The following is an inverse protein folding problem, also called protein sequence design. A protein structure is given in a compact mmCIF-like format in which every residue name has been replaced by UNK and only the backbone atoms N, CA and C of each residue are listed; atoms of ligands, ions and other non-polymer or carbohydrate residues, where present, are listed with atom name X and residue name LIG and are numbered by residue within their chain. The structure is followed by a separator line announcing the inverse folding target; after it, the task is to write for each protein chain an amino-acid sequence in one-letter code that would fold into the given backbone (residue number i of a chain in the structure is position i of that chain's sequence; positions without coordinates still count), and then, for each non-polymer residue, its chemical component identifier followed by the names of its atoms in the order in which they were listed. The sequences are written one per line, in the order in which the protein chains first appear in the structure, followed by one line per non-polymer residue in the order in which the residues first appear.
data_IF_099991482567
#
_entry.id   IF_099991482567
#
_cell.length_a   1.000
_cell.length_b   1.000
_cell.length_c   1.000
_cell.angle_alpha   90.00
_cell.angle_beta   90.00
_cell.angle_gamma   90.00
#
_symmetry.space_group_name_H-M   'P 1'
#
loop_
_entity.id
_entity.type
_entity.pdbx_description
1 polymer ?
#
# COMPACT_ATOMS: atom_id res chain seq x y z
N UNK A 1 -8.37 -14.36 -11.09
CA UNK A 1 -8.19 -14.63 -11.94
C UNK A 1 -7.25 -14.15 -13.15
N UNK A 2 -8.15 -12.86 -13.11
CA UNK A 2 -7.54 -11.87 -14.35
C UNK A 2 -5.47 -11.41 -13.85
N UNK A 3 -5.24 -11.31 -12.09
CA UNK A 3 -4.16 -11.11 -12.07
C UNK A 3 -3.27 -12.25 -12.19
N UNK A 4 -3.67 -13.47 -12.06
CA UNK A 4 -2.94 -14.46 -12.07
C UNK A 4 -2.83 -14.68 -13.68
N UNK A 5 -3.31 -14.17 -14.73
CA UNK A 5 -3.10 -14.14 -15.79
C UNK A 5 -2.11 -13.70 -16.01
N UNK A 6 -2.56 -11.82 -16.08
CA UNK A 6 -1.36 -11.23 -16.39
C UNK A 6 0.10 -11.36 -15.72
N UNK A 7 0.41 -12.05 -14.39
CA UNK A 7 1.45 -12.62 -13.53
C UNK A 7 2.23 -13.37 -14.46
N UNK A 8 1.20 -14.31 -15.20
CA UNK A 8 1.74 -15.87 -15.97
C UNK A 8 1.98 -14.92 -17.16
N UNK A 9 1.52 -14.35 -17.91
CA UNK A 9 1.49 -13.62 -19.14
C UNK A 9 3.41 -12.45 -19.07
N UNK A 10 3.09 -12.19 -17.78
CA UNK A 10 4.51 -11.13 -17.38
C UNK A 10 5.83 -11.82 -17.73
N UNK A 11 5.44 -13.36 -17.00
CA UNK A 11 6.75 -14.38 -16.73
C UNK A 11 7.11 -14.85 -17.70
N UNK A 12 6.39 -15.28 -19.19
CA UNK A 12 6.29 -15.87 -20.38
C UNK A 12 6.78 -15.53 -21.07
N UNK A 13 6.56 -13.75 -21.35
CA UNK A 13 6.88 -12.72 -22.19
C UNK A 13 8.25 -11.94 -21.44
N UNK A 14 8.78 -12.39 -20.44
CA UNK A 14 10.07 -11.73 -19.69
C UNK A 14 11.09 -12.31 -20.30
N UNK A 15 12.36 -11.91 -19.34
CA UNK A 15 13.68 -12.55 -20.19
C UNK A 15 13.82 -13.69 -19.74
N UNK A 16 13.28 -14.22 -18.59
CA UNK A 16 13.47 -15.72 -18.43
C UNK A 16 13.22 -16.73 -19.30
N UNK A 17 11.99 -16.52 -20.42
CA UNK A 17 11.26 -17.83 -20.64
C UNK A 17 11.19 -17.10 -22.49
N UNK A 18 10.17 -16.11 -22.89
CA UNK A 18 10.38 -15.72 -24.01
C UNK A 18 11.25 -14.84 -24.56
N UNK A 19 11.96 -13.86 -23.70
CA UNK A 19 12.84 -12.40 -23.96
C UNK A 19 12.36 -12.04 -24.88
N UNK A 20 10.93 -11.55 -25.11
CA UNK A 20 10.01 -10.82 -26.33
C UNK A 20 9.83 -9.48 -25.50
N UNK A 21 10.35 -9.13 -24.74
CA UNK A 21 10.32 -7.65 -23.75
C UNK A 21 12.09 -6.68 -24.10
N UNK A 22 11.59 -5.96 -24.85
CA UNK A 22 12.72 -5.25 -25.34
C UNK A 22 13.15 -4.31 -23.82
N UNK A 23 14.78 -4.41 -23.91
CA UNK A 23 15.19 -3.99 -22.76
C UNK A 23 15.15 -2.76 -22.18
N UNK A 24 14.77 -2.02 -23.11
CA UNK A 24 14.14 -0.27 -22.90
C UNK A 24 12.92 -0.40 -21.99
N UNK A 25 12.23 -1.01 -22.19
CA UNK A 25 10.66 -0.99 -21.56
C UNK A 25 11.20 -1.55 -19.76
N UNK A 26 11.86 -2.57 -19.85
CA UNK A 26 12.38 -3.32 -18.70
C UNK A 26 12.95 -2.63 -17.86
N UNK A 27 13.60 -1.17 -18.25
CA UNK A 27 14.34 -0.30 -17.86
C UNK A 27 13.85 0.63 -17.16
N UNK A 28 12.18 1.05 -18.06
CA UNK A 28 10.87 2.57 -17.50
C UNK A 28 10.30 1.46 -16.71
N UNK A 29 10.15 0.11 -16.37
CA UNK A 29 9.45 -0.51 -16.04
C UNK A 29 8.86 -0.30 -14.71
N UNK A 30 9.85 0.74 -13.63
CA UNK A 30 9.75 1.12 -12.59
C UNK A 30 9.02 2.54 -12.38
N UNK A 31 9.35 3.17 -13.20
CA UNK A 31 8.61 4.62 -13.70
C UNK A 31 6.75 4.17 -14.08
N UNK A 32 6.62 3.47 -15.38
CA UNK A 32 5.35 3.45 -15.30
C UNK A 32 4.67 2.62 -14.45
N UNK A 33 5.20 1.58 -13.11
CA UNK A 33 4.63 1.21 -12.05
C UNK A 33 4.01 2.29 -11.35
N UNK A 34 5.33 3.33 -11.25
CA UNK A 34 4.81 4.87 -10.10
C UNK A 34 3.49 5.18 -11.12
N UNK A 35 3.53 5.67 -11.88
CA UNK A 35 2.42 6.26 -12.45
C UNK A 35 1.56 5.49 -12.69
N UNK A 36 1.20 4.01 -12.70
CA UNK A 36 0.12 3.10 -12.40
C UNK A 36 -0.71 3.45 -11.07
N UNK A 37 0.08 3.30 -10.08
CA UNK A 37 0.20 3.18 -8.54
C UNK A 37 -0.61 4.89 -8.69
N UNK A 38 0.05 5.74 -9.11
CA UNK A 38 -0.50 7.53 -8.65
C UNK A 38 -2.11 7.61 -9.39
N UNK A 39 -2.12 6.94 -10.69
CA UNK A 39 -4.04 7.14 -11.23
C UNK A 39 -4.40 6.32 -10.18
N UNK A 40 -3.96 5.05 -9.87
CA UNK A 40 -4.84 3.90 -9.04
C UNK A 40 -5.28 4.84 -8.24
N UNK A 41 -4.63 5.12 -7.20
CA UNK A 41 -4.23 5.99 -5.82
C UNK A 41 -5.39 7.46 -6.43
N UNK A 42 -5.36 7.94 -7.08
CA UNK A 42 -5.95 9.26 -7.66
C UNK A 42 -7.48 8.57 -7.81
N UNK A 43 -7.65 7.84 -8.67
CA UNK A 43 -9.16 6.74 -8.54
C UNK A 43 -9.66 6.20 -7.13
N UNK A 44 -8.61 6.05 -6.52
CA UNK A 44 -9.49 5.75 -4.99
C UNK A 44 -10.10 6.81 -4.30
N UNK A 45 -8.69 7.81 -4.16
CA UNK A 45 -9.41 9.38 -3.10
C UNK A 45 -10.56 9.86 -3.97
N UNK A 46 -10.59 9.88 -5.40
CA UNK A 46 -11.65 10.74 -6.17
C UNK A 46 -13.35 9.92 -5.85
N UNK A 47 -12.81 8.77 -5.48
CA UNK A 47 -14.19 7.92 -4.94
C UNK A 47 -14.29 7.67 -3.76
N UNK A 48 -13.73 7.88 -2.59
CA UNK A 48 -13.72 8.11 -1.55
C UNK A 48 -15.03 9.59 -0.94
N UNK A 49 -15.83 8.81 -0.39
CA UNK A 49 -17.05 9.05 0.79
C UNK A 49 -16.30 9.95 2.00
N UNK A 50 -15.66 11.27 2.20
CA UNK A 50 -15.60 11.62 2.62
C UNK A 50 -16.44 11.57 4.50
N UNK A 51 -17.77 11.99 3.58
CA UNK A 51 -18.53 12.03 4.98
C UNK A 51 -18.85 10.75 5.21
N UNK A 52 -18.83 9.57 4.68
CA UNK A 52 -19.22 8.37 5.38
C UNK A 52 -18.21 7.52 5.91
N UNK A 53 -16.93 8.39 5.41
CA UNK A 53 -15.30 8.11 6.16
C UNK A 53 -15.63 8.70 8.05
N UNK A 54 -16.28 9.81 7.97
CA UNK A 54 -16.36 10.57 9.07
C UNK A 54 -17.20 9.92 10.05
N UNK A 55 -18.36 9.27 9.64
CA UNK A 55 -19.06 8.55 10.63
C UNK A 55 -18.57 7.32 11.05
N UNK A 56 -17.53 6.63 9.99
CA UNK A 56 -16.92 5.38 10.82
C UNK A 56 -16.17 5.47 11.77
N UNK A 57 -15.22 7.15 11.94
CA UNK A 57 -14.90 7.06 13.12
C UNK A 57 -13.38 6.56 13.01
N UNK A 58 -13.71 6.07 14.54
CA UNK A 58 -12.15 5.39 15.25
C UNK A 58 -11.75 3.68 14.15
N UNK A 59 -12.71 3.21 13.82
CA UNK A 59 -12.50 1.92 12.77
C UNK A 59 -11.69 2.01 11.93
N UNK A 60 -12.17 3.37 11.09
CA UNK A 60 -11.05 3.84 10.27
C UNK A 60 -9.38 4.05 10.35
N UNK A 61 -9.18 4.33 11.78
CA UNK A 61 -8.10 4.28 12.03
C UNK A 61 -7.42 3.48 12.46
N UNK A 62 -7.88 2.61 13.02
CA UNK A 62 -7.54 1.25 13.33
C UNK A 62 -7.03 0.01 12.05
N UNK A 63 -8.39 0.28 11.15
CA UNK A 63 -7.88 -0.04 9.95
C UNK A 63 -7.04 -0.25 9.49
N UNK A 64 -6.17 0.85 9.51
CA UNK A 64 -4.91 1.53 9.20
C UNK A 64 -3.69 0.90 9.69
N UNK A 65 -3.96 0.20 11.03
CA UNK A 65 -2.24 -0.30 11.75
C UNK A 65 -2.76 -1.87 12.30
N UNK A 66 -3.80 -1.64 12.53
CA UNK A 66 -3.99 -3.22 13.21
C UNK A 66 -3.98 -4.41 12.68
N UNK A 67 -4.22 -4.19 11.23
CA UNK A 67 -4.30 -6.18 10.86
C UNK A 67 -2.88 -5.96 10.17
N UNK A 68 -1.94 -4.96 9.80
CA UNK A 68 -0.42 -4.84 9.51
C UNK A 68 0.02 -5.50 10.82
N UNK A 69 -0.27 -5.14 12.05
CA UNK A 69 0.29 -5.32 13.04
C UNK A 69 0.06 -6.34 13.07
N UNK A 70 -0.85 -7.16 13.24
CA UNK A 70 -1.48 -8.56 13.81
C UNK A 70 -0.51 -9.87 13.09
N UNK A 71 -0.51 -9.19 11.52
CA UNK A 71 -0.31 -9.75 10.21
C UNK A 71 1.65 -10.06 10.67
N UNK A 72 2.31 -8.83 10.88
CA UNK A 72 4.01 -8.64 11.66
C UNK A 72 3.64 -9.58 12.72
N UNK A 73 2.94 -9.49 13.40
CA UNK A 73 3.27 -10.47 14.62
C UNK A 73 3.16 -11.71 14.87
N UNK A 74 2.44 -12.21 13.63
CA UNK A 74 1.99 -13.71 12.78
C UNK A 74 3.61 -13.96 12.93
N UNK A 75 3.77 -13.47 11.86
CA UNK A 75 5.44 -13.83 11.00
C UNK A 75 6.32 -13.91 11.41
N UNK A 76 6.44 -12.55 13.15
CA UNK A 76 7.15 -12.47 13.69
C UNK A 76 7.74 -13.89 14.71
N UNK A 77 6.13 -14.55 15.21
CA UNK A 77 6.23 -15.62 15.72
C UNK A 77 6.28 -16.79 15.15
N UNK A 78 5.85 -17.04 13.63
CA UNK A 78 6.45 -18.36 13.18
C UNK A 78 7.25 -18.37 12.23
N UNK A 79 7.71 -17.47 11.46
CA UNK A 79 9.03 -17.83 10.74
C UNK A 79 10.36 -18.04 11.05
N UNK A 80 10.65 -17.60 12.31
CA UNK A 80 11.52 -18.06 13.22
C UNK A 80 11.85 -19.31 13.58
N UNK A 81 10.71 -19.79 13.52
CA UNK A 81 10.97 -21.88 13.81
C UNK A 81 10.30 -22.57 12.68
N UNK A 82 9.80 -21.80 11.45
CA UNK A 82 9.41 -22.55 10.50
C UNK A 82 10.39 -22.57 8.85
N UNK A 83 11.28 -21.09 8.93
CA UNK A 83 12.05 -20.80 8.12
C UNK A 83 13.43 -20.99 8.83
N UNK A 84 13.75 -21.14 10.08
CA UNK A 84 15.20 -20.43 10.36
C UNK A 84 15.74 -18.83 10.48
N UNK A 85 14.84 -17.98 9.94
CA UNK A 85 15.41 -17.16 10.39
C UNK A 85 15.76 -16.12 10.97
N UNK A 86 16.50 -14.98 11.28
CA UNK A 86 16.44 -14.29 12.40
C UNK A 86 15.51 -13.34 12.52
N UNK A 87 15.68 -12.82 13.85
CA UNK A 87 14.32 -11.97 14.44
C UNK A 87 14.20 -10.70 13.36
N UNK A 88 15.31 -9.98 13.13
CA UNK A 88 15.57 -9.21 11.95
C UNK A 88 15.37 -9.51 10.83
N UNK A 89 15.61 -10.33 10.18
CA UNK A 89 14.86 -10.87 8.78
C UNK A 89 13.44 -11.40 9.05
N UNK A 90 12.91 -11.66 10.04
CA UNK A 90 11.47 -11.74 10.27
C UNK A 90 10.49 -11.00 10.03
N UNK A 91 11.27 -9.52 10.95
CA UNK A 91 10.75 -8.43 10.52
C UNK A 91 10.64 -7.32 9.75
N UNK A 92 11.87 -7.78 8.63
CA UNK A 92 11.98 -7.37 7.48
C UNK A 92 11.08 -7.76 6.25
N UNK A 93 10.77 -9.57 6.37
CA UNK A 93 9.92 -9.92 6.04
C UNK A 93 8.47 -10.04 6.29
N UNK A 94 7.72 -9.30 7.12
CA UNK A 94 6.91 -9.44 7.71
C UNK A 94 6.38 -8.18 7.71
N UNK A 95 7.21 -6.82 7.24
CA UNK A 95 6.83 -5.91 6.78
C UNK A 95 6.20 -5.70 5.65
N UNK A 96 7.40 -6.69 5.11
CA UNK A 96 6.49 -6.44 3.11
C UNK A 96 5.54 -7.53 2.88
N UNK A 97 5.34 -8.14 3.85
CA UNK A 97 4.04 -9.08 3.72
C UNK A 97 2.86 -8.29 4.35
N UNK A 98 2.77 -7.58 5.14
CA UNK A 98 1.82 -7.04 5.86
C UNK A 98 1.05 -5.91 5.20
N UNK A 99 2.14 -5.71 3.75
CA UNK A 99 1.71 -4.18 2.92
C UNK A 99 -0.04 -4.97 2.11
N UNK A 100 -1.02 -4.25 2.15
CA UNK A 100 -1.80 -4.84 1.02
C UNK A 100 -1.76 -3.91 -0.51
N UNK A 101 -1.81 -4.46 -1.33
CA UNK A 101 -1.83 -3.74 -2.72
C UNK A 101 -2.96 -2.74 -2.63
N UNK A 102 -3.16 -1.67 -2.97
CA UNK A 102 -4.10 -1.06 -3.30
C UNK A 102 -4.77 -1.08 -4.69
N UNK A 103 -3.82 -2.11 -5.75
CA UNK A 103 -3.88 -2.36 -7.26
C UNK A 103 -5.26 -3.10 -7.43
N UNK A 104 -4.94 -4.28 -6.44
CA UNK A 104 -5.99 -5.30 -6.31
C UNK A 104 -7.62 -4.66 -5.33
N UNK A 105 -7.08 -4.27 -4.62
CA UNK A 105 -8.43 -4.26 -3.16
C UNK A 105 -8.97 -2.62 -3.92
N UNK A 106 -8.76 -1.77 -4.62
CA UNK A 106 -9.51 -0.62 -4.88
C UNK A 106 -10.37 -0.69 -5.96
N UNK A 107 -9.96 -1.50 -7.27
CA UNK A 107 -10.52 -2.31 -8.17
C UNK A 107 -12.22 -3.01 -7.73
N UNK A 108 -11.64 -3.47 -6.24
CA UNK A 108 -12.78 -4.60 -6.08
C UNK A 108 -13.53 -3.19 -4.35
N UNK A 109 -12.96 -3.10 -4.30
CA UNK A 109 -14.48 -2.02 -3.68
C UNK A 109 -15.26 -0.97 -4.05
N UNK A 110 -14.43 -0.15 -5.25
CA UNK A 110 -14.77 0.84 -6.29
C UNK A 110 -16.34 -0.46 -6.57
N UNK A 111 -16.13 -1.77 -7.05
CA UNK A 111 -16.79 -2.25 -7.96
C UNK A 111 -18.40 -2.87 -6.83
N UNK A 112 -17.82 -3.06 -5.52
CA UNK A 112 -18.41 -3.52 -4.45
C UNK A 112 -19.53 -2.06 -4.19
N UNK A 113 -18.90 -1.02 -4.06
CA UNK A 113 -19.49 0.06 -4.00
C UNK A 113 -20.88 0.38 -5.21
N UNK A 114 -20.13 0.18 -6.68
CA UNK A 114 -21.25 0.45 -7.71
C UNK A 114 -22.12 -0.85 -7.66
N UNK A 115 -22.10 -1.74 -7.07
CA UNK A 115 -23.60 -3.11 -7.05
C UNK A 115 -24.18 -2.87 -5.46
N UNK A 116 -23.62 -1.57 -4.48
CA UNK A 116 -23.91 -1.18 -3.26
C UNK A 116 -24.12 -2.38 -2.35
N UNK A 117 -23.26 -3.21 -2.78
CA UNK A 117 -22.66 -3.78 -0.99
C UNK A 117 -21.68 -3.45 -0.21
N UNK A 118 -22.27 -3.70 1.17
CA UNK A 118 -21.24 -3.27 2.35
C UNK A 118 -21.62 -1.37 2.15
N UNK A 119 -22.47 -0.95 1.83
CA UNK A 119 -22.12 0.49 1.51
C UNK A 119 -23.01 1.65 2.70
N UNK A 120 -24.77 0.90 3.15
CA UNK A 120 -24.81 1.35 4.20
C UNK A 120 -24.44 1.44 5.38
N UNK A 121 -23.55 0.01 5.70
CA UNK A 121 -22.24 0.39 6.72
C UNK A 121 -21.06 0.81 6.50
N UNK A 122 -20.71 1.45 5.31
CA UNK A 122 -19.35 1.99 4.94
C UNK A 122 -18.19 0.63 4.94
N UNK A 123 -18.74 -0.20 4.60
CA UNK A 123 -17.29 -1.33 4.76
C UNK A 123 -16.18 -1.16 3.57
N UNK A 124 -16.99 -0.95 2.20
CA UNK A 124 -15.88 -0.54 1.27
C UNK A 124 -15.15 0.57 1.06
N UNK A 125 -15.76 1.66 2.08
CA UNK A 125 -14.92 2.83 2.30
C UNK A 125 -13.82 2.58 3.43
N UNK A 126 -14.29 2.19 4.16
CA UNK A 126 -13.91 1.63 5.35
C UNK A 126 -12.04 1.03 5.14
N UNK A 127 -12.71 -0.30 4.27
CA UNK A 127 -11.10 -0.92 3.92
C UNK A 127 -10.10 0.02 2.56
N UNK A 128 -11.11 1.00 2.22
CA UNK A 128 -10.23 1.55 0.76
C UNK A 128 -9.86 2.52 1.97
N UNK A 129 -9.77 3.22 2.88
CA UNK A 129 -9.36 4.12 3.92
C UNK A 129 -7.99 3.57 4.30
N UNK A 130 -8.77 2.29 5.30
CA UNK A 130 -7.05 0.87 5.55
C UNK A 130 -6.10 1.21 5.00
N UNK A 131 -6.59 0.41 3.34
CA UNK A 131 -5.47 0.18 2.69
C UNK A 131 -4.62 1.19 2.07
N UNK A 132 -5.02 2.34 1.92
CA UNK A 132 -4.06 3.55 2.02
C UNK A 132 -3.57 3.75 3.05
N UNK A 133 -3.39 3.80 4.41
CA UNK A 133 -2.42 4.70 5.10
C UNK A 133 -1.63 3.02 5.62
N UNK A 134 -1.90 1.84 5.69
CA UNK A 134 -1.58 0.82 6.19
C UNK A 134 0.22 0.68 5.16
N UNK A 135 0.10 1.21 3.77
CA UNK A 135 1.19 1.07 3.33
C UNK A 135 2.21 2.10 3.57
N UNK A 136 1.97 3.35 4.16
CA UNK A 136 2.63 3.89 4.71
C UNK A 136 3.44 3.92 6.03
N UNK A 137 2.66 2.66 7.05
CA UNK A 137 2.86 2.20 8.13
C UNK A 137 4.07 1.46 7.27
N UNK A 138 3.79 0.28 7.07
CA UNK A 138 4.75 -0.73 6.50
C UNK A 138 5.85 -0.49 5.85
N UNK A 139 5.92 0.46 5.01
CA UNK A 139 7.48 1.39 4.86
C UNK A 139 8.21 1.61 5.76
N UNK A 140 7.36 2.54 6.72
CA UNK A 140 8.16 2.75 7.84
C UNK A 140 8.76 1.73 8.49
N UNK A 141 8.16 0.62 8.85
CA UNK A 141 8.72 -0.25 9.70
C UNK A 141 9.59 -1.30 8.63
N UNK A 142 9.54 -1.41 7.62
CA UNK A 142 10.86 -2.08 6.49
C UNK A 142 11.32 -1.48 6.48
N UNK A 143 11.31 -0.08 6.26
CA UNK A 143 12.75 0.60 6.24
C UNK A 143 13.19 0.61 7.55
N UNK A 144 13.01 0.99 8.78
CA UNK A 144 13.63 0.69 9.73
C UNK A 144 14.78 -0.40 10.23
N UNK A 145 13.67 -0.86 10.16
CA UNK A 145 14.17 -2.93 10.08
C UNK A 145 15.48 -3.27 9.27
N UNK A 146 15.62 -2.42 7.78
CA UNK A 146 16.47 -2.78 6.76
C UNK A 146 17.34 -1.58 7.44
N UNK A 147 17.08 -0.37 7.84
CA UNK A 147 18.25 0.71 8.64
C UNK A 147 18.87 -0.07 9.55
N UNK A 148 18.44 -0.94 10.61
CA UNK A 148 18.83 -1.51 11.26
C UNK A 148 19.94 -2.69 11.34
N UNK A 149 19.16 -3.59 10.30
CA UNK A 149 19.92 -4.81 9.50
C UNK A 149 21.42 -4.03 8.96
N UNK A 150 21.37 -3.15 7.93
CA UNK A 150 22.63 -1.97 7.75
C UNK A 150 23.56 -1.17 8.60
N UNK A 151 23.09 -1.73 9.69
CA UNK A 151 23.74 -1.37 10.79
C UNK A 151 24.05 0.10 11.30
N UNK A 152 23.01 1.04 10.76
CA UNK A 152 22.89 2.48 10.36
C UNK A 152 22.03 2.75 11.59
N UNK A 153 21.99 1.79 12.68
CA UNK A 153 21.36 2.26 14.22
C UNK A 153 19.68 3.02 13.43
N UNK A 154 18.96 2.77 15.23
CA UNK A 154 17.44 3.22 14.61
C UNK A 154 17.38 4.95 14.98
N UNK A 155 17.66 5.53 13.18
CA UNK A 155 17.12 6.96 13.27
C UNK A 155 15.90 7.46 13.75
N UNK A 156 16.04 8.23 14.57
CA UNK A 156 14.23 8.78 15.16
C UNK A 156 14.30 9.69 13.54
N UNK A 157 15.20 10.26 13.26
CA UNK A 157 15.06 11.25 11.84
C UNK A 157 14.46 10.36 11.00
N UNK A 158 14.69 8.79 10.92
CA UNK A 158 13.44 8.29 9.81
C UNK A 158 12.53 8.11 10.02
N UNK A 159 12.05 7.54 11.63
CA UNK A 159 10.81 7.97 12.27
C UNK A 159 9.91 9.26 11.88
N UNK A 160 10.77 10.81 11.93
CA UNK A 160 10.15 11.88 12.29
C UNK A 160 9.80 12.04 10.77
N UNK A 161 10.80 11.48 9.72
CA UNK A 161 10.39 11.37 8.43
C UNK A 161 8.52 11.59 7.82
N UNK A 162 8.33 10.20 8.44
CA UNK A 162 6.98 9.61 8.33
C UNK A 162 5.95 10.56 8.43
N UNK A 163 5.58 10.79 9.35
CA UNK A 163 4.56 12.01 9.97
C UNK A 163 5.01 13.07 8.97
N UNK A 164 6.02 13.74 8.87
CA UNK A 164 6.34 14.86 8.09
C UNK A 164 5.74 14.41 6.71
N UNK A 165 6.00 13.21 5.98
CA UNK A 165 5.64 13.04 4.67
C UNK A 165 4.10 12.77 4.61
N UNK A 166 3.39 12.68 5.58
CA UNK A 166 1.99 12.55 5.56
C UNK A 166 1.63 14.06 5.18
N UNK A 167 2.07 14.46 6.30
CA UNK A 167 1.08 15.73 6.48
C UNK A 167 1.85 16.58 5.52
N UNK A 168 2.72 16.82 4.41
CA UNK A 168 3.04 17.20 3.36
C UNK A 168 2.25 16.61 2.13
N UNK A 169 1.98 15.52 1.82
CA UNK A 169 1.05 14.82 1.39
C UNK A 169 -0.25 15.40 1.31
N UNK A 170 -1.24 15.43 2.70
CA UNK A 170 -2.62 15.69 3.01
C UNK A 170 -1.86 17.57 2.06
N UNK A 171 -1.45 18.23 2.50
CA UNK A 171 -1.21 19.78 3.04
C UNK A 171 -0.55 19.89 1.23
N UNK A 172 -0.11 19.57 0.03
CA UNK A 172 -0.39 19.43 -1.04
C UNK A 172 -1.12 18.92 -1.82
N UNK A 173 -1.77 17.85 -1.17
CA UNK A 173 -3.07 16.92 -1.86
C UNK A 173 -4.38 18.32 -1.76
N UNK A 174 -4.26 18.58 -0.74
CA UNK A 174 -5.74 19.76 -0.11
C UNK A 174 -5.10 21.20 -0.96
N UNK A 175 -4.01 21.44 -1.61
CA UNK A 175 -3.88 22.96 -1.83
C UNK A 175 -4.01 22.40 -3.84
N UNK A 176 -3.43 21.03 -4.17
CA UNK A 176 -3.97 20.83 -5.63
C UNK A 176 -5.21 20.39 -5.84
N UNK A 177 -6.00 19.90 -4.70
CA UNK A 177 -7.54 19.55 -5.01
C UNK A 177 -8.22 20.96 -5.09
N UNK A 178 -7.96 21.64 -4.32
CA UNK A 178 -8.49 22.97 -3.84
C UNK A 178 -8.29 23.78 -5.60
N UNK A 179 -7.33 24.07 -5.99
CA UNK A 179 -6.82 24.91 -6.85
C UNK A 179 -7.37 24.11 -9.15
N UNK A 180 -7.69 22.96 -8.68
CA UNK A 180 -8.74 22.27 -9.16
C UNK A 180 -9.93 22.34 -9.43
N UNK A 181 -10.46 22.58 -8.57
CA UNK A 181 -11.59 22.65 -7.68
C UNK A 181 -12.34 24.37 -7.89
N UNK A 182 -11.43 25.00 -8.57
CA UNK A 182 -11.37 26.55 -8.58
C UNK A 182 -11.59 26.84 -10.14
N UNK A 183 -10.96 26.05 -10.74
CA UNK A 183 -10.63 25.72 -12.01
C UNK A 183 -11.70 25.26 -12.98
N UNK A 184 -12.56 24.60 -12.32
CA UNK A 184 -13.82 23.25 -13.01
C UNK A 184 -14.82 23.79 -12.68
#
# INVERSE_FOLDING_TARGET
PGLLGMLLTGIVLGPYVLDLLDPNILNISSELRKMALIIILMRAGLGLDVSGLKKIGRPAVMMCFVPASFELLGILLLAPRLIGLSLLETAILGSVLAAVSPAVVVPRMVKLMEEGYGTEEGIPQLILAGASVDDVYVIVLFTTFTGIMQGKGVSVVSFLNVPVSIILGIVIGLLTGWLLAKYY
#
